data_IF_332142493358
#
_entry.id   IF_332142493358
#
_cell.length_a   1.000
_cell.length_b   1.000
_cell.length_c   1.000
_cell.angle_alpha   90.00
_cell.angle_beta   90.00
_cell.angle_gamma   90.00
#
_symmetry.space_group_name_H-M   'P 1'
#
loop_
_entity.id
_entity.type
_entity.pdbx_description
1 polymer ?
#
# COMPACT_ATOMS: atom_id res chain seq x y z
N UNK A 1 55.19 -60.67 19.72
CA UNK A 1 55.70 -59.04 20.06
C UNK A 1 54.75 -58.23 19.71
N UNK A 2 54.40 -57.58 20.12
CA UNK A 2 53.60 -56.56 20.05
C UNK A 2 53.07 -55.59 18.73
N UNK A 3 52.00 -55.54 18.41
CA UNK A 3 51.67 -54.68 16.96
C UNK A 3 52.16 -53.54 17.25
N UNK A 4 52.84 -52.83 16.51
CA UNK A 4 53.33 -51.31 16.50
C UNK A 4 52.33 -50.55 16.50
N UNK A 5 51.86 -49.78 18.10
CA UNK A 5 50.62 -49.03 17.86
C UNK A 5 50.85 -47.48 17.33
N UNK A 6 52.16 -47.51 17.44
CA UNK A 6 52.50 -45.88 17.19
C UNK A 6 51.76 -44.87 15.82
N UNK A 7 51.02 -45.83 14.90
CA UNK A 7 50.24 -45.19 13.62
C UNK A 7 48.60 -44.54 14.29
N UNK A 8 48.02 -45.25 14.88
CA UNK A 8 46.76 -45.10 15.23
C UNK A 8 46.54 -43.83 15.61
N UNK A 9 47.98 -43.48 16.66
CA UNK A 9 47.56 -41.70 17.06
C UNK A 9 47.29 -40.86 16.22
N UNK A 10 48.66 -41.05 14.82
CA UNK A 10 48.79 -39.96 13.46
C UNK A 10 47.28 -39.93 12.75
N UNK A 11 47.05 -41.11 12.80
CA UNK A 11 45.31 -41.61 11.84
C UNK A 11 44.53 -40.65 12.92
N UNK A 12 44.30 -40.93 14.04
CA UNK A 12 43.13 -39.87 14.73
C UNK A 12 43.63 -38.83 15.14
N UNK A 13 44.28 -38.48 15.05
CA UNK A 13 45.29 -36.57 15.18
C UNK A 13 45.17 -36.55 13.28
N UNK A 14 44.85 -36.84 12.36
CA UNK A 14 44.74 -36.54 10.94
C UNK A 14 43.53 -36.40 10.90
N UNK A 15 42.70 -37.77 10.95
CA UNK A 15 41.01 -37.27 11.26
C UNK A 15 40.45 -36.35 11.58
N UNK A 16 40.75 -36.35 13.22
CA UNK A 16 39.85 -34.79 13.65
C UNK A 16 40.77 -33.65 13.25
N UNK A 17 42.29 -33.49 12.32
CA UNK A 17 42.26 -31.84 11.56
C UNK A 17 41.01 -31.71 10.48
N UNK A 18 41.22 -32.99 9.58
CA UNK A 18 40.51 -32.70 8.51
C UNK A 18 38.93 -32.55 9.26
N UNK A 19 38.42 -33.30 10.58
CA UNK A 19 37.13 -32.84 10.74
C UNK A 19 37.24 -31.68 11.27
N UNK A 20 38.26 -30.91 11.95
CA UNK A 20 38.00 -29.61 12.44
C UNK A 20 37.98 -28.57 11.04
N UNK A 21 38.85 -28.81 9.94
CA UNK A 21 38.56 -28.09 9.00
C UNK A 21 37.57 -28.06 8.06
N UNK A 22 36.84 -29.08 8.12
CA UNK A 22 35.15 -29.68 7.31
C UNK A 22 34.43 -28.95 8.44
N UNK A 23 34.57 -28.28 9.80
CA UNK A 23 33.55 -27.77 10.40
C UNK A 23 33.56 -26.39 10.09
N UNK A 24 35.01 -25.95 10.06
CA UNK A 24 35.24 -24.51 9.31
C UNK A 24 34.68 -24.07 8.10
N UNK A 25 34.61 -25.05 6.78
CA UNK A 25 34.23 -25.42 5.57
C UNK A 25 32.61 -24.74 6.01
N UNK A 26 32.08 -25.55 6.90
CA UNK A 26 30.30 -25.74 6.89
C UNK A 26 30.34 -24.64 7.58
N UNK A 27 30.72 -23.95 8.84
CA UNK A 27 30.55 -22.30 9.47
C UNK A 27 30.60 -21.15 8.04
N UNK A 28 31.71 -21.52 7.48
CA UNK A 28 31.83 -19.99 6.20
C UNK A 28 30.91 -20.32 5.30
N UNK A 29 30.16 -21.45 4.69
CA UNK A 29 29.41 -21.59 3.87
C UNK A 29 28.27 -20.94 4.94
N UNK A 30 27.74 -21.26 5.89
CA UNK A 30 26.67 -21.01 6.98
C UNK A 30 26.33 -19.72 6.66
N UNK A 31 27.74 -19.09 7.20
CA UNK A 31 27.71 -17.41 7.78
C UNK A 31 27.47 -16.52 7.21
N UNK A 32 28.14 -17.31 5.41
CA UNK A 32 28.13 -16.41 4.10
C UNK A 32 26.40 -16.52 3.98
N UNK A 33 25.62 -17.55 3.86
CA UNK A 33 23.59 -17.59 3.72
C UNK A 33 23.88 -16.28 5.05
N UNK A 34 23.87 -16.23 6.19
CA UNK A 34 23.01 -15.87 7.05
C UNK A 34 23.56 -14.51 6.92
N UNK A 35 24.43 -13.99 6.74
CA UNK A 35 24.77 -12.26 6.24
C UNK A 35 24.08 -11.86 5.19
N UNK A 36 24.21 -12.65 4.09
CA UNK A 36 23.09 -12.19 2.90
C UNK A 36 21.52 -12.47 2.78
N UNK A 37 21.07 -13.11 4.26
CA UNK A 37 19.68 -12.75 4.59
C UNK A 37 19.69 -11.60 5.03
N UNK A 38 19.82 -11.45 6.63
CA UNK A 38 19.62 -10.25 6.91
C UNK A 38 19.54 -8.95 6.25
N UNK A 39 20.58 -8.46 5.74
CA UNK A 39 21.21 -7.62 4.43
C UNK A 39 19.70 -7.30 3.33
N UNK A 40 19.21 -8.75 3.16
CA UNK A 40 18.18 -8.58 2.28
C UNK A 40 16.35 -8.38 3.06
N UNK A 41 16.77 -8.95 4.49
CA UNK A 41 14.99 -8.29 5.06
C UNK A 41 15.20 -7.07 5.54
N UNK A 42 16.44 -6.33 5.35
CA UNK A 42 16.85 -4.64 5.79
C UNK A 42 15.98 -3.81 4.41
N UNK A 43 16.29 -4.46 3.40
CA UNK A 43 15.78 -4.00 2.13
C UNK A 43 14.37 -4.05 1.90
N UNK A 44 13.82 -5.11 2.25
CA UNK A 44 12.46 -5.34 1.73
C UNK A 44 11.79 -4.89 2.95
N UNK A 45 12.13 -4.82 4.14
CA UNK A 45 11.57 -3.99 4.86
C UNK A 45 11.12 -2.45 4.89
N UNK A 46 12.43 -2.02 4.41
CA UNK A 46 12.77 -0.24 3.64
C UNK A 46 11.63 0.16 2.75
N UNK A 47 11.59 -0.63 1.69
CA UNK A 47 10.68 -1.07 0.28
C UNK A 47 9.48 -0.70 1.02
N UNK A 48 9.27 -1.92 1.85
CA UNK A 48 7.42 -1.89 2.45
C UNK A 48 7.46 -0.52 3.14
N UNK A 49 8.08 -0.11 4.18
CA UNK A 49 7.93 1.24 4.45
C UNK A 49 8.20 2.50 3.69
N UNK A 50 8.73 2.62 2.76
CA UNK A 50 8.38 3.46 1.79
C UNK A 50 7.14 3.47 1.10
N UNK A 51 7.49 2.31 0.35
CA UNK A 51 5.54 1.95 -0.25
C UNK A 51 4.53 2.50 0.66
N UNK A 52 4.31 1.98 1.65
CA UNK A 52 3.24 2.62 2.26
C UNK A 52 3.03 3.87 2.35
N UNK A 53 4.87 4.98 3.17
CA UNK A 53 4.19 6.52 2.88
C UNK A 53 4.14 7.03 1.24
N UNK A 54 4.10 6.19 0.44
CA UNK A 54 3.63 6.72 -1.06
C UNK A 54 2.41 6.61 -1.10
N UNK A 55 1.59 5.74 -1.01
CA UNK A 55 0.32 5.17 -0.76
C UNK A 55 -0.84 5.93 0.37
N UNK A 56 -0.40 6.61 1.05
CA UNK A 56 -0.97 6.90 2.02
C UNK A 56 -1.08 8.46 1.91
N UNK A 57 -2.24 8.56 1.88
CA UNK A 57 -2.78 10.53 1.74
C UNK A 57 -3.28 10.94 3.00
N UNK A 58 -3.68 11.99 2.78
CA UNK A 58 -4.43 12.78 3.92
C UNK A 58 -5.83 13.19 3.35
N UNK A 59 -7.06 12.49 3.69
CA UNK A 59 -8.25 13.13 3.10
C UNK A 59 -8.93 13.95 4.60
N UNK A 60 -9.85 14.56 3.90
CA UNK A 60 -11.03 15.21 4.77
C UNK A 60 -12.05 13.94 4.72
N UNK A 61 -12.44 13.66 6.17
CA UNK A 61 -14.03 12.93 6.42
C UNK A 61 -14.80 13.53 7.51
N UNK A 62 -16.09 13.93 6.75
CA UNK A 62 -16.58 14.74 7.48
C UNK A 62 -18.16 13.61 7.61
N UNK A 63 -18.70 13.84 9.09
CA UNK A 63 -19.89 12.81 9.41
C UNK A 63 -20.93 13.26 9.85
N UNK A 64 -22.08 13.03 9.15
CA UNK A 64 -23.09 13.66 9.47
C UNK A 64 -24.26 12.59 10.10
N UNK A 65 -24.65 13.04 11.13
CA UNK A 65 -26.03 12.46 12.31
C UNK A 65 -27.44 12.89 11.81
N UNK A 66 -28.48 12.37 12.08
CA UNK A 66 -30.27 12.35 12.15
C UNK A 66 -30.53 13.45 10.76
N UNK A 67 -29.38 13.18 9.45
CA UNK A 67 -30.44 13.51 8.32
C UNK A 67 -31.63 13.19 8.14
N UNK A 68 -32.69 14.18 7.64
CA UNK A 68 -33.92 13.47 6.89
C UNK A 68 -34.32 14.45 6.24
N UNK A 69 -33.86 13.86 4.61
CA UNK A 69 -34.19 14.68 3.76
C UNK A 69 -34.81 14.00 2.77
N UNK A 70 -35.70 14.44 1.92
CA UNK A 70 -36.37 13.93 1.12
C UNK A 70 -35.70 13.63 -0.08
N UNK A 71 -35.61 12.57 -1.27
CA UNK A 71 -35.20 11.62 -2.26
C UNK A 71 -35.14 12.84 -3.29
N UNK A 72 -35.41 14.24 -3.27
CA UNK A 72 -35.14 15.29 -4.70
C UNK A 72 -34.72 16.30 -4.23
N UNK A 73 -34.36 16.56 -2.80
CA UNK A 73 -33.44 17.30 -1.89
C UNK A 73 -32.06 17.34 -1.86
N UNK A 74 -31.39 17.78 -1.30
CA UNK A 74 -29.85 18.15 -1.38
C UNK A 74 -29.64 18.10 0.21
N UNK A 75 -28.31 17.76 0.61
CA UNK A 75 -27.83 17.97 1.78
C UNK A 75 -26.29 18.46 1.53
N UNK A 76 -26.14 19.75 1.96
CA UNK A 76 -25.42 21.18 1.84
C UNK A 76 -24.38 20.84 2.81
N UNK A 77 -23.08 20.98 3.17
CA UNK A 77 -22.12 21.26 3.99
C UNK A 77 -20.88 21.66 3.56
N UNK A 78 -20.49 22.62 4.71
CA UNK A 78 -19.13 23.57 4.44
C UNK A 78 -17.97 22.45 3.82
N UNK A 79 -17.60 23.00 2.90
CA UNK A 79 -16.09 22.71 2.51
C UNK A 79 -14.81 22.56 3.62
N UNK A 80 -14.32 22.26 4.49
CA UNK A 80 -13.51 22.33 5.20
C UNK A 80 -12.18 23.09 4.47
N UNK A 81 -11.68 22.97 3.23
CA UNK A 81 -10.34 23.80 2.25
C UNK A 81 -11.02 25.05 1.93
N UNK A 82 -12.57 24.93 2.18
CA UNK A 82 -12.93 26.38 1.26
C UNK A 82 -12.43 26.74 -0.05
N UNK A 83 -12.27 25.64 -0.78
CA UNK A 83 -12.08 25.61 -1.82
C UNK A 83 -13.39 24.91 -2.74
N UNK A 84 -13.19 24.98 -4.41
CA UNK A 84 -14.02 24.54 -5.14
C UNK A 84 -13.06 23.28 -6.27
N UNK A 85 -11.92 23.11 -5.43
CA UNK A 85 -10.80 22.29 -6.28
C UNK A 85 -10.95 20.99 -5.42
N UNK A 86 -11.39 19.74 -5.98
CA UNK A 86 -11.01 18.21 -5.69
C UNK A 86 -12.51 18.14 -5.90
N UNK A 87 -12.98 16.08 -5.18
CA UNK A 87 -14.01 15.72 -5.26
C UNK A 87 -14.45 14.64 -3.79
N UNK A 88 -15.38 14.11 -4.23
CA UNK A 88 -15.58 13.81 -3.04
C UNK A 88 -16.84 12.35 -3.21
N UNK A 89 -16.09 11.30 -2.29
CA UNK A 89 -17.21 10.42 -2.57
C UNK A 89 -18.38 9.89 -1.06
N UNK A 90 -19.09 9.49 -1.26
CA UNK A 90 -19.80 9.27 0.51
C UNK A 90 -20.85 8.10 0.48
N UNK A 91 -20.65 7.82 1.48
CA UNK A 91 -21.75 6.67 1.68
C UNK A 91 -22.38 6.61 2.74
N UNK A 92 -23.99 6.13 3.10
CA UNK A 92 -24.51 5.96 3.95
C UNK A 92 -24.91 4.62 4.64
N UNK A 93 -25.74 4.25 5.37
CA UNK A 93 -26.00 2.80 5.77
C UNK A 93 -26.38 1.90 4.89
N UNK A 94 -27.09 2.25 4.25
CA UNK A 94 -27.48 1.45 2.66
C UNK A 94 -26.48 1.56 1.29
N UNK A 95 -25.60 1.87 1.81
CA UNK A 95 -24.24 1.97 0.73
C UNK A 95 -23.87 3.77 -0.09
N UNK A 96 -22.98 3.66 -1.07
CA UNK A 96 -22.83 4.61 -1.75
C UNK A 96 -24.04 5.87 -2.03
N UNK A 97 -23.73 7.25 -2.06
CA UNK A 97 -24.47 7.77 -2.11
C UNK A 97 -23.40 8.73 -3.43
N UNK A 98 -23.97 9.68 -4.30
CA UNK A 98 -23.30 10.30 -4.83
C UNK A 98 -23.44 11.95 -4.54
N UNK A 99 -22.15 12.64 -4.70
CA UNK A 99 -21.50 13.70 -3.76
C UNK A 99 -20.71 13.96 -4.76
N UNK A 100 -20.95 15.42 -4.64
CA UNK A 100 -19.96 16.73 -5.21
C UNK A 100 -19.62 18.25 -4.62
N UNK A 101 -18.38 18.34 -5.03
CA UNK A 101 -17.81 19.83 -4.34
C UNK A 101 -19.20 20.61 -5.25
N UNK A 102 -19.52 21.52 -5.02
CA UNK A 102 -20.13 22.62 -5.31
C UNK A 102 -19.94 24.19 -5.14
N UNK A 103 -18.94 25.11 -5.45
CA UNK A 103 -18.44 26.34 -5.17
C UNK A 103 -17.66 25.26 -3.36
N UNK A 104 -17.91 26.20 -2.30
CA UNK A 104 -16.74 26.18 -1.43
C UNK A 104 -18.19 25.40 -0.23
N UNK A 105 -18.55 24.45 -1.08
CA UNK A 105 -19.53 23.66 -0.16
C UNK A 105 -19.55 22.16 -0.72
N UNK A 106 -20.00 21.16 -0.35
CA UNK A 106 -20.09 19.42 -0.66
C UNK A 106 -21.58 19.64 -0.29
N UNK A 107 -21.79 18.86 -1.83
CA UNK A 107 -23.46 18.78 -1.96
C UNK A 107 -23.12 16.91 -1.84
N UNK A 108 -24.62 16.32 -1.02
CA UNK A 108 -24.64 15.01 -0.85
C UNK A 108 -26.27 15.03 -1.87
N UNK A 109 -26.69 13.62 -2.41
CA UNK A 109 -27.94 13.41 -2.51
C UNK A 109 -28.96 13.07 -1.49
N UNK A 110 -29.98 13.37 -0.92
CA UNK A 110 -30.78 13.96 0.19
C UNK A 110 -31.00 12.30 0.53
N UNK A 111 -30.83 11.98 2.01
CA UNK A 111 -31.05 10.45 2.15
C UNK A 111 -31.49 10.92 3.84
N UNK A 112 -31.45 9.73 4.83
CA UNK A 112 -32.01 9.78 6.15
C UNK A 112 -30.86 8.76 7.06
N UNK A 113 -30.53 9.26 8.27
CA UNK A 113 -29.84 8.62 8.71
C UNK A 113 -28.05 9.03 9.11
N UNK A 114 -27.43 8.16 9.33
CA UNK A 114 -25.92 8.59 9.61
C UNK A 114 -25.31 8.50 7.76
N UNK A 115 -24.33 9.95 7.45
CA UNK A 115 -23.71 9.78 6.70
C UNK A 115 -22.00 10.29 6.65
N UNK A 116 -21.44 9.44 6.11
CA UNK A 116 -20.21 9.70 6.01
C UNK A 116 -19.24 10.13 4.65
N UNK A 117 -18.84 11.35 4.35
CA UNK A 117 -18.48 12.14 2.86
C UNK A 117 -16.48 12.18 3.40
N UNK A 118 -16.23 11.54 2.09
CA UNK A 118 -14.72 11.74 1.66
C UNK A 118 -14.25 12.77 1.29
N UNK A 119 -13.74 13.73 1.39
CA UNK A 119 -13.36 15.09 0.56
C UNK A 119 -11.64 14.59 0.48
N UNK A 120 -10.84 14.79 -1.09
CA UNK A 120 -9.65 14.60 -1.69
C UNK A 120 -9.75 15.64 -3.00
N UNK A 121 -8.55 15.91 -3.26
CA UNK A 121 -8.01 16.53 -5.04
C UNK A 121 -8.16 15.08 -5.73
N UNK A 122 -7.98 14.27 -5.12
CA UNK A 122 -8.03 12.74 -5.63
C UNK A 122 -9.35 11.76 -6.15
N UNK A 123 -10.53 12.22 -5.66
CA UNK A 123 -11.80 12.01 -6.09
C UNK A 123 -12.07 12.44 -7.21
N UNK A 124 -12.91 11.85 -8.18
CA UNK A 124 -14.04 12.44 -8.98
C UNK A 124 -15.20 12.68 -8.71
N UNK A 125 -16.06 14.05 -8.64
CA UNK A 125 -17.31 14.17 -8.27
C UNK A 125 -18.08 13.63 -9.30
N UNK A 126 -19.59 13.16 -8.72
CA UNK A 126 -20.46 12.75 -9.33
C UNK A 126 -22.00 14.36 -9.73
N UNK A 127 -22.08 14.30 -10.91
CA UNK A 127 -23.47 15.04 -11.09
C UNK A 127 -24.54 15.16 -10.34
N UNK A 128 -24.61 16.09 -9.54
CA UNK A 128 -25.63 16.03 -8.70
C UNK A 128 -26.92 17.42 -9.00
N UNK A 129 -28.09 16.79 -9.40
CA UNK A 129 -28.92 18.02 -9.90
C UNK A 129 -29.93 17.96 -8.32
N UNK A 130 -29.61 19.06 -7.96
CA UNK A 130 -31.00 19.77 -6.62
C UNK A 130 -30.92 21.34 -6.81
N UNK A 131 -32.12 21.88 -6.61
CA UNK A 131 -32.02 23.78 -6.10
C UNK A 131 -32.36 23.81 -4.36
N UNK A 132 -32.65 22.76 -3.91
CA UNK A 132 -33.34 22.90 -2.29
C UNK A 132 -32.08 21.88 -1.52
N UNK A 133 -31.07 22.30 -1.22
CA UNK A 133 -30.40 21.76 -0.03
C UNK A 133 -30.58 22.27 1.37
N UNK A 134 -30.25 21.64 2.39
CA UNK A 134 -30.76 21.26 3.83
C UNK A 134 -29.78 21.55 3.85
N UNK A 135 -28.84 22.34 5.01
CA UNK A 135 -27.77 22.44 5.71
C UNK A 135 -27.63 22.48 6.98
N UNK A 136 -27.52 20.81 7.15
CA UNK A 136 -26.98 20.72 8.83
C UNK A 136 -25.82 20.45 9.51
N UNK A 137 -25.49 21.30 10.66
CA UNK A 137 -24.09 20.95 10.96
C UNK A 137 -23.52 19.59 11.24
N UNK A 138 -22.50 20.15 10.84
CA UNK A 138 -21.81 18.45 11.16
C UNK A 138 -21.51 17.58 12.30
N UNK A 139 -21.78 16.40 12.47
CA UNK A 139 -21.13 16.12 13.58
C UNK A 139 -19.74 16.01 13.87
N UNK A 140 -18.94 15.85 13.17
CA UNK A 140 -17.39 15.38 13.04
C UNK A 140 -16.67 16.00 11.95
N UNK A 141 -15.35 16.62 11.71
CA UNK A 141 -15.02 16.78 10.65
C UNK A 141 -13.31 16.63 10.92
N UNK A 142 -12.73 15.88 10.34
CA UNK A 142 -11.61 15.54 10.58
C UNK A 142 -10.41 15.11 9.69
N UNK A 143 -9.52 15.33 9.64
CA UNK A 143 -8.47 15.00 8.79
C UNK A 143 -7.46 13.36 8.66
N UNK A 144 -7.87 12.54 8.22
CA UNK A 144 -7.77 11.40 8.28
C UNK A 144 -6.65 10.95 7.28
N UNK A 145 -5.28 10.16 7.40
CA UNK A 145 -4.17 9.55 7.13
C UNK A 145 -4.18 8.32 6.66
N UNK A 146 -4.88 7.86 5.47
CA UNK A 146 -5.41 6.57 5.09
C UNK A 146 -5.00 5.96 3.26
N UNK A 147 -5.28 5.16 3.00
CA UNK A 147 -4.88 5.00 1.50
C UNK A 147 -6.41 5.00 0.66
N UNK A 148 -5.92 5.24 -0.02
CA UNK A 148 -7.12 5.27 -1.30
C UNK A 148 -7.29 4.59 -2.61
N UNK A 149 -7.94 4.40 -3.52
CA UNK A 149 -7.71 3.76 -4.30
C UNK A 149 -6.93 4.50 -5.55
N UNK A 150 -7.70 5.76 -5.99
CA UNK A 150 -7.52 6.61 -6.79
C UNK A 150 -5.90 7.02 -6.57
N UNK A 151 -5.36 6.87 -5.23
CA UNK A 151 -3.95 7.25 -4.76
C UNK A 151 -2.96 5.96 -5.28
N UNK A 152 -3.43 4.66 -5.14
CA UNK A 152 -2.82 3.84 -5.72
C UNK A 152 -2.92 3.75 -7.43
N UNK A 153 -4.14 3.58 -8.25
CA UNK A 153 -4.04 4.22 -9.65
C UNK A 153 -3.07 5.05 -9.84
N UNK A 154 -2.88 6.14 -9.15
CA UNK A 154 -1.95 7.24 -9.65
C UNK A 154 -0.69 6.69 -9.71
N UNK A 155 -0.30 6.07 -8.52
CA UNK A 155 1.35 5.84 -8.33
C UNK A 155 1.53 4.37 -9.48
N UNK A 156 0.79 3.77 -9.63
CA UNK A 156 1.04 2.61 -10.29
C UNK A 156 0.68 2.84 -11.75
N UNK A 157 0.18 4.03 -12.66
CA UNK A 157 -0.33 4.39 -13.67
C UNK A 157 1.29 5.27 -13.86
N UNK A 158 1.85 6.29 -13.00
CA UNK A 158 3.34 6.70 -12.53
C UNK A 158 4.16 5.94 -13.14
N UNK A 159 4.53 4.76 -12.87
CA UNK A 159 5.18 3.86 -13.02
C UNK A 159 5.93 4.05 -14.13
N UNK A 160 5.81 4.22 -15.46
CA UNK A 160 6.41 4.06 -16.08
C UNK A 160 7.46 5.36 -16.92
N UNK A 161 6.48 5.97 -16.35
CA UNK A 161 7.16 7.57 -16.85
C UNK A 161 8.24 7.92 -15.56
N UNK A 162 7.75 7.71 -14.19
CA UNK A 162 8.63 8.13 -13.38
C UNK A 162 9.35 7.06 -12.43
N UNK A 163 9.82 5.64 -13.59
CA UNK A 163 10.25 4.86 -12.64
C UNK A 163 11.72 5.11 -11.76
N UNK A 164 12.69 5.99 -12.27
CA UNK A 164 13.56 6.04 -11.83
C UNK A 164 13.63 7.05 -10.33
N UNK A 165 12.22 8.17 -10.35
CA UNK A 165 12.22 8.88 -9.25
C UNK A 165 11.27 8.05 -7.99
N UNK A 166 11.19 6.87 -8.53
CA UNK A 166 10.21 6.23 -7.64
C UNK A 166 10.86 4.75 -6.98
N UNK A 167 11.88 4.21 -8.05
CA UNK A 167 12.87 3.37 -7.54
C UNK A 167 13.71 4.14 -6.64
N UNK A 168 14.44 5.61 -6.29
CA UNK A 168 14.77 6.15 -5.34
C UNK A 168 13.79 6.32 -4.03
N UNK A 169 12.72 6.84 -4.56
CA UNK A 169 11.44 6.65 -3.01
C UNK A 169 11.64 5.78 -2.47
N UNK A 170 11.22 4.44 -3.44
CA UNK A 170 11.18 2.86 -2.63
C UNK A 170 12.34 2.79 -1.91
N UNK A 171 13.57 3.49 -2.10
CA UNK A 171 14.90 2.81 -1.59
C UNK A 171 15.30 1.77 -1.97
N UNK A 172 15.09 1.43 -3.65
CA UNK A 172 15.85 0.63 -4.24
C UNK A 172 16.91 0.83 -4.49
N UNK A 173 18.41 -0.16 -4.09
CA UNK A 173 19.31 -0.06 -4.28
C UNK A 173 20.09 -0.04 -5.88
N UNK A 174 21.23 0.55 -5.96
CA UNK A 174 21.56 0.93 -7.88
C UNK A 174 21.84 -0.55 -7.76
N UNK A 175 21.48 -0.37 -9.26
CA UNK A 175 22.34 -1.76 -9.57
C UNK A 175 21.33 -3.18 -9.65
N UNK A 176 20.02 -2.53 -9.00
CA UNK A 176 18.95 -3.90 -9.06
C UNK A 176 17.82 -2.98 -9.84
N UNK A 177 17.29 -3.56 -11.12
CA UNK A 177 15.84 -3.20 -11.05
C UNK A 177 14.33 -3.70 -10.04
N UNK A 178 13.63 -3.56 -10.66
CA UNK A 178 12.29 -3.81 -10.20
C UNK A 178 10.86 -3.58 -10.82
N UNK A 179 10.08 -3.97 -10.68
CA UNK A 179 8.52 -4.02 -10.94
C UNK A 179 7.50 -3.90 -9.41
N UNK A 180 6.30 -3.09 -10.19
CA UNK A 180 5.70 -2.27 -8.74
C UNK A 180 4.29 -2.73 -9.95
N UNK A 181 3.59 -3.13 -8.64
CA UNK A 181 2.15 -3.78 -9.61
C UNK A 181 1.27 -3.58 -8.09
N UNK A 182 -0.43 -3.57 -8.37
CA UNK A 182 -1.34 -3.49 -7.15
C UNK A 182 -2.51 -5.26 -7.78
N UNK A 183 -2.69 -5.99 -6.86
CA UNK A 183 -3.42 -7.11 -6.80
C UNK A 183 -4.73 -6.84 -6.07
N UNK A 184 -5.82 -6.63 -6.82
CA UNK A 184 -7.26 -6.42 -6.15
C UNK A 184 -7.43 -8.01 -5.23
N UNK A 185 -8.83 -7.64 -4.15
CA UNK A 185 -8.90 -8.82 -3.77
C UNK A 185 -9.23 -10.02 -4.75
N UNK A 186 -9.99 -9.46 -6.14
CA UNK A 186 -10.71 -9.96 -6.72
C UNK A 186 -9.32 -10.86 -7.72
N UNK A 187 -8.34 -10.77 -7.79
CA UNK A 187 -7.38 -11.35 -8.20
C UNK A 187 -6.79 -10.34 -9.92
N UNK A 188 -7.96 -9.34 -9.80
CA UNK A 188 -7.56 -8.43 -11.05
C UNK A 188 -6.38 -7.68 -10.83
N UNK A 189 -5.71 -7.37 -11.61
CA UNK A 189 -4.14 -6.14 -11.12
C UNK A 189 -4.44 -5.09 -12.01
N UNK A 190 -3.24 -4.04 -11.37
CA UNK A 190 -3.25 -2.95 -11.98
C UNK A 190 -1.57 -2.52 -11.94
N UNK A 191 -1.12 -2.66 -13.08
CA UNK A 191 0.46 -2.45 -13.30
C UNK A 191 0.87 -3.09 -14.54
N UNK A 192 1.75 -3.03 -15.12
CA UNK A 192 2.92 -3.54 -16.32
C UNK A 192 3.14 -4.57 -15.73
N UNK A 193 3.18 -5.83 -16.60
CA UNK A 193 4.18 -6.99 -16.66
C UNK A 193 4.83 -7.06 -17.59
N UNK A 194 6.17 -7.09 -17.35
CA UNK A 194 7.36 -7.42 -17.70
C UNK A 194 7.20 -9.24 -18.02
N UNK A 195 8.09 -9.34 -18.83
CA UNK A 195 8.27 -11.05 -18.51
C UNK A 195 9.21 -10.58 -17.28
N UNK A 196 9.37 -11.94 -16.24
CA UNK A 196 9.98 -12.39 -15.15
C UNK A 196 11.43 -12.72 -15.53
N UNK A 197 12.30 -12.07 -15.29
CA UNK A 197 13.69 -11.87 -16.06
C UNK A 197 14.53 -13.33 -15.27
N UNK A 198 15.48 -13.85 -15.94
CA UNK A 198 16.49 -15.03 -15.96
C UNK A 198 17.17 -14.69 -15.12
N UNK A 199 16.83 -13.86 -13.89
CA UNK A 199 17.98 -13.91 -12.59
C UNK A 199 16.69 -14.29 -11.32
N UNK A 200 18.09 -14.01 -10.31
CA UNK A 200 17.03 -14.05 -8.95
C UNK A 200 16.09 -13.08 -8.35
N UNK A 201 14.84 -13.15 -8.68
CA UNK A 201 13.69 -11.99 -8.48
C UNK A 201 13.70 -12.29 -6.50
N UNK A 202 13.56 -11.19 -6.16
CA UNK A 202 12.88 -11.28 -4.74
C UNK A 202 11.26 -10.58 -5.58
N UNK A 203 10.59 -10.96 -4.01
CA UNK A 203 9.25 -10.72 -4.35
C UNK A 203 9.05 -10.27 -2.37
N UNK A 204 8.12 -9.25 -2.03
CA UNK A 204 7.39 -8.52 -1.18
C UNK A 204 6.16 -8.22 -1.62
N UNK A 205 5.30 -8.78 -0.59
CA UNK A 205 3.70 -8.58 -0.73
C UNK A 205 3.80 -7.66 0.45
N UNK A 206 2.62 -6.58 0.22
CA UNK A 206 1.83 -5.84 1.35
C UNK A 206 0.67 -5.80 0.98
N UNK A 207 0.15 -6.73 2.51
CA UNK A 207 -1.01 -6.33 2.25
C UNK A 207 -2.18 -4.72 2.91
N UNK A 208 -2.78 -4.62 1.83
CA UNK A 208 -3.22 -3.22 2.51
C UNK A 208 -4.70 -3.27 2.60
N UNK A 209 -5.23 -2.30 3.01
CA UNK A 209 -6.82 -2.05 3.07
C UNK A 209 -6.53 -0.71 2.68
N UNK A 210 -7.44 -0.25 1.85
CA UNK A 210 -7.94 0.85 1.09
C UNK A 210 -9.64 1.33 1.09
N UNK A 211 -9.71 2.52 1.01
CA UNK A 211 -10.52 3.39 0.28
C UNK A 211 -11.18 3.40 -1.08
N UNK A 212 -11.92 2.46 -1.42
CA UNK A 212 -12.34 2.37 -2.93
C UNK A 212 -13.06 3.39 -3.44
N UNK A 213 -13.32 3.45 -4.67
CA UNK A 213 -14.38 4.81 -5.17
C UNK A 213 -15.70 4.88 -4.87
N UNK A 214 -15.82 3.33 -4.74
CA UNK A 214 -17.12 3.31 -4.18
C UNK A 214 -17.23 3.11 -2.58
N UNK A 215 -16.24 3.87 -2.01
CA UNK A 215 -16.95 4.72 -0.98
C UNK A 215 -16.62 3.18 0.25
N UNK A 216 -16.14 1.83 -0.19
CA UNK A 216 -15.94 1.05 0.75
C UNK A 216 -14.30 0.82 1.05
N UNK A 217 -14.41 0.39 2.36
CA UNK A 217 -13.07 -0.29 2.59
C UNK A 217 -12.83 -1.60 2.28
N UNK A 218 -11.75 -1.97 1.20
CA UNK A 218 -11.38 -3.35 0.64
C UNK A 218 -10.15 -3.08 0.86
N UNK A 219 -9.82 -5.00 0.56
CA UNK A 219 -8.20 -5.39 0.91
C UNK A 219 -7.60 -5.90 -0.79
N UNK A 220 -6.44 -5.40 -0.62
CA UNK A 220 -5.34 -5.71 -1.47
C UNK A 220 -3.86 -5.98 -1.01
N UNK A 221 -3.14 -5.76 -2.01
CA UNK A 221 -1.76 -6.03 -2.06
C UNK A 221 -0.93 -5.57 -2.64
N UNK A 222 -0.36 -4.71 -2.26
CA UNK A 222 1.21 -4.29 -3.31
C UNK A 222 2.21 -4.92 -3.38
N UNK A 223 2.69 -4.97 -4.64
CA UNK A 223 3.81 -6.26 -4.59
C UNK A 223 4.71 -5.69 -5.34
N UNK A 224 5.88 -5.76 -4.97
CA UNK A 224 7.13 -5.58 -5.40
C UNK A 224 8.38 -6.13 -5.68
N UNK A 225 8.74 -6.09 -6.95
CA UNK A 225 9.96 -6.89 -7.46
C UNK A 225 10.76 -7.01 -7.61
N UNK A 226 11.66 -7.69 -7.04
CA UNK A 226 13.37 -6.84 -7.69
C UNK A 226 14.10 -7.64 -7.95
N UNK A 227 15.01 -7.70 -8.64
CA UNK A 227 16.08 -8.51 -9.26
C UNK A 227 17.61 -7.48 -9.95
#
# INVERSE_FOLDING_TARGET
MEGNKKGSHISLVLSFIIFMVSLIFVYIIASASIMTEDSKKGVLFSIERNALKEIVHDIWVIRLNDISVQPNFCVEVSNPENSSIGGTIAMNDSGPISSQVFQETIRIEGNSGFVKIYYSELFEDENLEGENCVHPEPYSIKKERIIIEPKIKQIISNFSSNYGILKEKLGIPDGNEYNLYFEYNNGSMLGSFGPDPSTNIYLKEIPVEYLSEESRYEHGKLVVKIW
#
